data_IF_915333991607
#
_entry.id   IF_915333991607
#
_cell.length_a   1.000
_cell.length_b   1.000
_cell.length_c   1.000
_cell.angle_alpha   90.00
_cell.angle_beta   90.00
_cell.angle_gamma   90.00
#
_symmetry.space_group_name_H-M   'P 1'
#
loop_
_entity.id
_entity.type
_entity.pdbx_description
1 polymer ?
#
# COMPACT_ATOMS: atom_id res chain seq x y z
N UNK A 1 0.53 -17.37 -19.61
CA UNK A 1 1.23 -17.47 -18.22
C UNK A 1 0.66 -16.97 -16.99
N UNK A 2 0.21 -17.42 -15.96
CA UNK A 2 -0.49 -17.28 -14.73
C UNK A 2 0.21 -16.30 -14.11
N UNK A 3 0.46 -15.10 -14.06
CA UNK A 3 1.14 -14.29 -12.74
C UNK A 3 -0.02 -14.82 -11.14
N UNK A 4 1.81 -15.10 -10.71
CA UNK A 4 0.93 -15.68 -9.19
C UNK A 4 1.53 -14.14 -8.94
N UNK A 5 0.24 -13.59 -8.02
CA UNK A 5 -0.35 -12.85 -7.56
C UNK A 5 0.55 -12.66 -5.78
N UNK A 6 2.10 -11.91 -6.21
CA UNK A 6 2.76 -11.93 -4.50
C UNK A 6 1.17 -11.59 -3.59
N UNK A 7 1.11 -12.01 -2.85
CA UNK A 7 -0.09 -11.21 -1.89
C UNK A 7 0.67 -10.33 -0.75
N UNK A 8 1.93 -10.57 -1.04
CA UNK A 8 3.15 -9.74 0.09
C UNK A 8 3.88 -8.63 -0.77
N UNK A 9 3.72 -7.54 -1.11
CA UNK A 9 4.22 -6.57 -0.94
C UNK A 9 5.28 -5.81 -1.01
N UNK A 10 6.41 -5.99 -1.09
CA UNK A 10 7.96 -5.17 -1.01
C UNK A 10 7.08 -3.31 -0.93
N UNK A 11 8.14 -2.38 0.21
CA UNK A 11 7.69 -1.05 0.14
C UNK A 11 8.10 -0.23 -1.41
N UNK A 12 9.19 -1.06 -2.36
CA UNK A 12 9.55 -0.50 -3.73
C UNK A 12 8.16 -1.28 -4.53
N UNK A 13 7.18 -2.50 -4.46
CA UNK A 13 6.43 -2.83 -5.14
C UNK A 13 5.17 -2.13 -5.21
N UNK A 14 4.94 -1.54 -3.58
CA UNK A 14 3.98 -0.96 -3.35
C UNK A 14 4.03 0.21 -4.13
N UNK A 15 5.20 0.91 -4.13
CA UNK A 15 4.99 2.23 -4.76
C UNK A 15 4.92 2.29 -6.33
N UNK A 16 5.36 0.87 -6.53
CA UNK A 16 5.43 1.01 -8.31
C UNK A 16 3.89 0.89 -8.47
N UNK A 17 2.73 0.46 -7.78
CA UNK A 17 1.65 0.22 -7.67
C UNK A 17 1.03 1.45 -7.86
N UNK A 18 1.37 2.21 -6.43
CA UNK A 18 0.44 3.51 -6.47
C UNK A 18 1.31 4.72 -7.25
N UNK A 19 2.23 4.49 -8.00
CA UNK A 19 2.55 5.44 -8.98
C UNK A 19 3.23 6.57 -8.12
N UNK A 20 3.81 5.61 -6.94
CA UNK A 20 4.93 6.62 -5.85
C UNK A 20 6.41 7.02 -6.43
N UNK A 21 7.08 8.41 -6.32
CA UNK A 21 8.08 8.50 -6.51
C UNK A 21 9.26 7.96 -5.56
N UNK A 22 8.20 8.60 -4.16
CA UNK A 22 9.22 9.23 -2.78
C UNK A 22 8.91 7.92 -1.92
N UNK A 23 9.74 7.31 -1.10
CA UNK A 23 9.38 6.59 -0.05
C UNK A 23 9.08 7.76 1.30
N UNK A 24 8.67 8.71 1.52
CA UNK A 24 8.81 9.47 2.46
C UNK A 24 6.89 9.97 2.24
N UNK A 25 6.54 9.55 1.28
CA UNK A 25 5.25 9.30 0.49
C UNK A 25 4.62 8.36 1.23
N UNK A 26 5.05 6.92 0.86
CA UNK A 26 4.54 5.72 1.53
C UNK A 26 4.86 5.67 2.95
N UNK A 27 5.26 6.26 3.31
CA UNK A 27 6.05 6.58 5.02
C UNK A 27 4.70 6.88 5.59
N UNK A 28 4.15 8.34 4.76
CA UNK A 28 2.96 9.15 5.22
C UNK A 28 1.91 8.32 5.03
N UNK A 29 1.75 7.24 4.23
CA UNK A 29 0.52 6.63 3.94
C UNK A 29 0.28 5.08 5.51
N UNK A 30 1.89 4.88 6.02
CA UNK A 30 2.17 3.94 6.79
C UNK A 30 1.09 5.18 7.80
N UNK A 31 2.44 5.81 8.54
CA UNK A 31 1.34 6.92 9.51
C UNK A 31 -0.04 7.14 9.96
N UNK A 32 -0.79 7.33 8.37
CA UNK A 32 -1.77 7.71 8.47
C UNK A 32 -2.74 6.52 8.57
N UNK A 33 -2.33 5.28 8.30
CA UNK A 33 -3.14 4.25 8.86
C UNK A 33 -2.93 2.80 7.65
N UNK A 34 -1.66 2.78 6.51
CA UNK A 34 -1.52 1.79 6.14
C UNK A 34 -0.84 0.82 7.05
N UNK A 35 -1.53 -0.55 6.51
CA UNK A 35 -0.98 -2.22 7.48
C UNK A 35 0.05 -2.06 6.73
N UNK A 36 1.09 -2.72 7.65
CA UNK A 36 2.37 -3.01 7.54
C UNK A 36 2.87 -4.42 8.20
N UNK A 37 2.85 -5.37 7.62
CA UNK A 37 3.59 -6.65 8.30
C UNK A 37 5.08 -6.55 8.29
N UNK A 38 5.62 -6.56 9.55
CA UNK A 38 6.99 -6.96 10.04
C UNK A 38 7.67 -7.80 10.52
N UNK A 39 8.36 -8.41 10.00
CA UNK A 39 9.09 -9.52 9.95
C UNK A 39 11.02 -9.56 10.06
N UNK A 40 11.27 -9.86 11.67
CA UNK A 40 12.48 -10.31 11.99
C UNK A 40 13.31 -9.00 10.58
N UNK A 41 12.46 -7.38 11.12
CA UNK A 41 13.49 -6.69 10.37
C UNK A 41 13.29 -6.68 8.81
N UNK A 42 12.35 -7.63 7.82
CA UNK A 42 11.65 -7.55 7.00
C UNK A 42 10.49 -6.85 6.78
N UNK A 43 9.67 -5.63 6.05
CA UNK A 43 8.72 -4.97 6.09
C UNK A 43 7.72 -5.32 5.11
N UNK A 44 6.47 -5.42 5.10
CA UNK A 44 5.60 -6.06 3.77
C UNK A 44 4.51 -5.69 4.22
N UNK A 45 3.84 -5.33 2.68
CA UNK A 45 2.16 -4.54 3.18
C UNK A 45 1.30 -6.11 2.00
N UNK A 46 0.09 -6.15 2.27
CA UNK A 46 -0.43 -7.05 1.81
C UNK A 46 -1.43 -6.32 0.71
N UNK A 47 -1.54 -6.69 -0.27
CA UNK A 47 -2.00 -6.07 -1.58
C UNK A 47 -3.61 -5.88 -1.22
N UNK A 48 -4.28 -6.52 -0.37
CA UNK A 48 -5.70 -6.62 0.13
C UNK A 48 -5.68 -4.86 0.64
N UNK A 49 -4.99 -4.99 1.90
CA UNK A 49 -4.90 -4.25 2.71
C UNK A 49 -4.45 -2.68 2.45
N UNK A 50 -3.49 -2.44 1.36
CA UNK A 50 -3.35 -0.88 0.35
C UNK A 50 -4.49 -0.98 -0.17
N UNK A 51 -5.21 -1.92 -1.20
CA UNK A 51 -6.49 -1.59 -1.57
C UNK A 51 -7.69 -1.31 -0.84
N UNK A 52 -7.79 -1.71 -0.10
CA UNK A 52 -8.60 -1.45 1.19
C UNK A 52 -8.36 0.12 2.01
N UNK A 53 -7.29 0.48 2.20
CA UNK A 53 -6.57 1.48 2.12
C UNK A 53 -6.99 2.97 1.58
N UNK A 54 -6.67 2.37 0.42
CA UNK A 54 -6.80 3.48 -0.42
C UNK A 54 -8.17 3.64 -1.17
N UNK A 55 -9.22 2.54 -0.68
CA UNK A 55 -10.35 2.74 -1.14
C UNK A 55 -11.07 3.24 0.16
N UNK A 56 -10.94 3.71 1.47
CA UNK A 56 -11.00 3.76 2.83
C UNK A 56 -11.07 5.54 3.10
N UNK A 57 -9.65 5.81 1.75
CA UNK A 57 -8.94 7.31 1.93
C UNK A 57 -9.71 7.93 0.58
N UNK A 58 -10.44 7.03 -0.22
CA UNK A 58 -11.30 8.08 -1.25
C UNK A 58 -11.97 8.91 -0.89
N UNK A 59 -11.61 10.27 -1.17
CA UNK A 59 -12.81 11.04 -0.97
C UNK A 59 -12.98 11.13 -2.53
N UNK A 60 -14.65 11.00 -2.06
CA UNK A 60 -15.38 11.15 -3.54
C UNK A 60 -16.11 12.88 -3.09
N UNK A 61 -15.79 13.64 -4.17
CA UNK A 61 -16.24 14.49 -3.82
C UNK A 61 -17.58 14.75 -4.27
N UNK A 62 -18.30 14.20 -4.29
CA UNK A 62 -19.78 14.28 -4.07
C UNK A 62 -20.52 13.72 -2.97
N UNK A 63 -20.38 14.74 -2.04
CA UNK A 63 -21.24 14.55 -0.76
C UNK A 63 -21.36 16.28 -0.76
N UNK A 64 -22.67 16.52 -1.61
CA UNK A 64 -23.98 16.36 -1.27
C UNK A 64 -24.73 17.78 0.05
#
# INVERSE_FOLDING_TARGET
>A
MKKVQTEYLSYKKAMEILGLSSYQTLTAYIKAGLPVIEVANSKRIKKSDLDAFMTSHYVNSKEA
#
